data_IF_715314604698
#
_entry.id   IF_715314604698
#
_cell.length_a   1.000
_cell.length_b   1.000
_cell.length_c   1.000
_cell.angle_alpha   90.00
_cell.angle_beta   90.00
_cell.angle_gamma   90.00
#
_symmetry.space_group_name_H-M   'P 1'
#
loop_
_entity.id
_entity.type
_entity.pdbx_description
1 polymer ?
#
# COMPACT_ATOMS: atom_id res chain seq x y z
N UNK A 1 -14.04 9.70 -14.71
CA UNK A 1 -13.79 9.17 -13.85
C UNK A 1 -13.12 9.20 -12.58
N UNK A 2 -13.25 9.51 -11.40
CA UNK A 2 -12.30 9.65 -10.49
C UNK A 2 -12.35 8.41 -9.47
N UNK A 3 -10.41 7.95 -9.34
CA UNK A 3 -10.55 6.69 -8.49
C UNK A 3 -9.50 7.35 -7.10
N UNK A 4 -9.34 6.29 -6.00
CA UNK A 4 -8.88 6.45 -5.24
C UNK A 4 -8.07 5.49 -5.13
N UNK A 5 -7.01 5.15 -4.98
CA UNK A 5 -5.56 4.06 -5.31
C UNK A 5 -5.46 3.90 -3.08
N UNK A 6 -5.75 4.62 -2.31
CA UNK A 6 -5.01 4.57 -1.25
C UNK A 6 -5.88 4.63 0.20
N UNK A 7 -7.24 3.76 0.28
CA UNK A 7 -8.00 3.74 1.17
C UNK A 7 -7.31 2.80 1.99
N UNK A 8 -6.78 3.65 3.74
CA UNK A 8 -6.21 2.42 4.17
C UNK A 8 -7.28 1.36 4.98
N UNK A 9 -6.78 -0.31 4.88
CA UNK A 9 -7.32 -0.93 5.28
C UNK A 9 -6.76 -1.18 6.80
N UNK A 10 -7.57 -1.14 7.89
CA UNK A 10 -7.38 -0.79 9.12
C UNK A 10 -6.79 -2.20 9.71
N UNK A 11 -6.20 -3.00 9.22
CA UNK A 11 -5.22 -4.29 9.79
C UNK A 11 -4.04 -4.22 9.23
N UNK A 12 -2.91 -4.50 9.86
CA UNK A 12 -1.25 -4.32 10.12
C UNK A 12 -0.64 -5.80 10.17
N UNK A 13 -1.29 -6.94 10.36
CA UNK A 13 -1.10 -8.15 10.28
C UNK A 13 -1.25 -9.09 9.50
N UNK A 14 -0.97 -9.70 8.53
CA UNK A 14 -1.75 -11.20 7.53
C UNK A 14 -2.34 -12.14 8.78
N UNK A 15 -2.24 -12.41 9.98
CA UNK A 15 -3.14 -12.57 10.69
C UNK A 15 -4.14 -12.27 11.61
N UNK A 16 -4.03 -11.12 10.72
CA UNK A 16 -5.47 -10.76 12.04
C UNK A 16 -6.48 -10.54 11.41
N UNK A 17 -7.77 -10.38 11.36
CA UNK A 17 -9.31 -10.53 10.70
C UNK A 17 -9.48 -8.65 11.25
N UNK A 18 -10.19 -7.99 10.44
CA UNK A 18 -10.69 -6.96 10.78
C UNK A 18 -12.01 -7.37 11.99
N UNK A 19 -11.72 -6.18 12.59
CA UNK A 19 -12.61 -6.02 13.87
C UNK A 19 -14.11 -5.56 13.13
N UNK A 20 -15.39 -5.74 13.92
CA UNK A 20 -16.76 -5.13 12.98
C UNK A 20 -16.76 -4.08 13.35
N UNK A 21 -16.23 -3.61 13.86
CA UNK A 21 -16.26 -1.75 14.41
C UNK A 21 -15.36 -1.09 13.51
N UNK A 22 -14.36 -1.58 13.01
CA UNK A 22 -13.28 -1.18 12.21
C UNK A 22 -13.79 -1.35 10.62
N UNK A 23 -14.64 -2.40 10.56
CA UNK A 23 -15.02 -2.74 9.31
C UNK A 23 -16.36 -1.83 8.51
N UNK A 24 -17.25 -1.12 10.02
CA UNK A 24 -18.40 -0.25 10.01
C UNK A 24 -17.70 1.05 9.89
N UNK A 25 -16.73 1.36 10.02
CA UNK A 25 -16.32 2.87 10.12
C UNK A 25 -15.42 2.74 8.28
N UNK A 26 -14.82 1.46 7.99
CA UNK A 26 -14.43 1.66 6.63
C UNK A 26 -15.87 1.60 5.80
N UNK A 27 -16.61 0.95 6.38
CA UNK A 27 -18.06 1.05 5.17
C UNK A 27 -18.53 2.39 5.07
N UNK A 28 -18.20 3.35 5.88
CA UNK A 28 -18.64 5.04 6.46
C UNK A 28 -18.08 5.54 4.74
N UNK A 29 -16.62 5.46 5.26
CA UNK A 29 -15.56 5.73 4.48
C UNK A 29 -15.95 5.84 3.00
N UNK A 30 -16.35 4.28 2.61
CA UNK A 30 -16.59 3.86 1.25
C UNK A 30 -18.14 4.61 1.00
N UNK A 31 -19.59 4.62 1.51
CA UNK A 31 -20.06 5.42 1.25
C UNK A 31 -20.18 7.09 0.92
N UNK A 32 -18.84 8.12 1.50
CA UNK A 32 -18.78 9.03 1.37
C UNK A 32 -18.07 9.25 0.37
N UNK A 33 -16.84 8.24 -0.18
CA UNK A 33 -15.85 8.17 -1.55
C UNK A 33 -17.46 8.13 -2.82
N UNK A 34 -18.29 7.67 -2.55
CA UNK A 34 -19.55 7.56 -3.23
C UNK A 34 -20.23 8.69 -3.33
N UNK A 35 -20.36 9.35 -2.07
CA UNK A 35 -21.07 10.71 -2.44
C UNK A 35 -20.32 11.94 -2.84
N UNK A 36 -18.73 11.65 -2.65
CA UNK A 36 -17.87 12.59 -3.37
C UNK A 36 -17.74 12.47 -4.99
N UNK A 37 -17.98 11.03 -5.14
CA UNK A 37 -17.99 10.84 -7.07
C UNK A 37 -17.38 10.24 -7.46
N UNK A 38 -16.44 9.70 -6.44
CA UNK A 38 -15.86 8.21 -6.41
C UNK A 38 -15.81 7.14 -7.11
N UNK A 39 -15.45 6.39 -8.27
CA UNK A 39 -16.13 4.79 -8.88
C UNK A 39 -15.34 4.02 -8.68
N UNK A 40 -13.82 4.12 -8.87
CA UNK A 40 -13.33 2.84 -8.43
C UNK A 40 -12.24 3.72 -6.93
N UNK A 41 -12.28 2.47 -6.40
CA UNK A 41 -11.99 2.64 -4.98
C UNK A 41 -10.58 1.31 -4.91
N UNK A 42 -9.36 1.24 -4.26
CA UNK A 42 -8.35 0.30 -4.02
C UNK A 42 -7.81 0.55 -2.15
N UNK A 43 -8.51 -0.81 -2.07
CA UNK A 43 -8.21 -1.01 -0.41
C UNK A 43 -6.87 -1.44 -0.18
N UNK A 44 -5.68 -0.53 0.62
CA UNK A 44 -4.90 -0.41 0.90
C UNK A 44 -4.18 -1.35 1.89
N UNK A 45 -3.65 -2.35 1.93
CA UNK A 45 -3.22 -3.20 2.65
C UNK A 45 -1.83 -2.68 3.44
N UNK A 46 -1.15 -2.64 4.60
CA UNK A 46 0.02 -1.66 4.82
C UNK A 46 0.89 -2.83 5.92
N UNK A 47 0.94 -3.79 5.45
CA UNK A 47 2.01 -5.06 6.66
C UNK A 47 2.69 -4.79 7.64
N UNK A 48 3.14 -4.57 8.78
CA UNK A 48 4.30 -4.11 9.35
C UNK A 48 5.44 -5.10 8.76
N UNK A 49 6.40 -4.95 8.39
CA UNK A 49 8.00 -5.28 8.42
C UNK A 49 8.49 -4.86 9.37
N UNK A 50 8.90 -5.69 10.28
CA UNK A 50 9.73 -5.05 11.20
C UNK A 50 11.21 -5.89 11.14
N UNK A 51 12.15 -4.61 10.93
CA UNK A 51 13.29 -5.56 10.69
C UNK A 51 14.48 -5.15 11.96
N UNK A 52 13.84 -4.35 12.90
CA UNK A 52 14.71 -4.04 13.96
C UNK A 52 15.04 -4.82 15.44
N UNK A 53 15.61 -5.99 15.07
CA UNK A 53 16.08 -6.58 16.47
C UNK A 53 15.28 -8.06 16.68
N UNK A 54 15.42 -9.08 17.14
CA UNK A 54 15.35 -10.45 17.40
C UNK A 54 14.21 -11.09 16.79
N UNK A 55 12.93 -10.20 16.33
CA UNK A 55 11.84 -10.93 15.78
C UNK A 55 11.58 -10.83 14.21
N UNK A 56 12.11 -11.35 13.60
CA UNK A 56 11.97 -10.64 11.73
C UNK A 56 10.39 -11.51 11.15
N UNK A 57 9.26 -10.49 11.44
CA UNK A 57 8.14 -11.59 11.26
C UNK A 57 8.03 -11.85 9.77
N UNK A 58 8.42 -12.70 9.17
CA UNK A 58 8.46 -13.03 7.91
C UNK A 58 7.34 -12.92 7.21
N UNK A 59 7.48 -12.22 6.18
CA UNK A 59 6.24 -12.76 5.19
C UNK A 59 5.81 -14.02 4.95
N UNK A 60 4.47 -14.11 5.15
CA UNK A 60 3.88 -15.49 5.17
C UNK A 60 4.58 -16.05 3.67
N UNK A 61 4.61 -17.73 3.94
CA UNK A 61 4.93 -18.51 2.90
C UNK A 61 3.92 -18.98 2.19
N UNK A 62 2.80 -19.08 2.96
CA UNK A 62 1.81 -19.58 1.95
C UNK A 62 0.63 -18.18 1.53
N UNK A 63 0.78 -18.42 0.11
CA UNK A 63 -0.04 -17.67 -0.32
C UNK A 63 -1.97 -17.74 -0.36
N UNK A 64 -2.44 -18.25 0.37
CA UNK A 64 -3.73 -18.22 0.81
C UNK A 64 -4.34 -17.43 1.89
N UNK A 65 -3.32 -16.97 2.38
CA UNK A 65 -3.38 -16.65 3.93
C UNK A 65 -3.02 -15.32 4.28
N UNK A 66 -2.82 -14.35 2.83
CA UNK A 66 -1.63 -13.22 2.39
C UNK A 66 -2.88 -12.19 2.51
N UNK A 67 -3.96 -12.64 1.93
CA UNK A 67 -4.66 -11.35 1.71
C UNK A 67 -6.27 -10.94 2.51
N UNK A 68 -5.89 -10.23 3.67
CA UNK A 68 -6.53 -10.03 4.69
C UNK A 68 -8.55 -9.36 4.61
N UNK A 69 -7.86 -8.95 2.69
CA UNK A 69 -9.53 -8.44 2.26
C UNK A 69 -9.98 -9.19 1.61
N UNK A 70 -11.20 -9.68 1.90
CA UNK A 70 -12.34 -10.49 1.54
C UNK A 70 -13.74 -9.40 0.94
N UNK A 71 -13.23 -8.51 -0.24
CA UNK A 71 -14.49 -8.14 -1.64
C UNK A 71 -15.51 -8.66 -1.34
N UNK A 72 -15.80 -9.57 -1.38
CA UNK A 72 -17.28 -10.58 -1.70
C UNK A 72 -18.32 -10.53 -0.57
N UNK A 73 -17.13 -10.94 0.70
CA UNK A 73 -17.71 -11.50 2.15
C UNK A 73 -18.38 -10.02 2.39
N UNK A 74 -17.17 -8.72 2.64
CA UNK A 74 -16.99 -7.86 3.47
C UNK A 74 -17.99 -6.84 2.89
N UNK A 75 -18.01 -6.80 1.41
CA UNK A 75 -18.26 -5.13 0.87
C UNK A 75 -19.69 -5.24 -0.54
N UNK A 76 -19.92 -6.69 -0.26
CA UNK A 76 -20.74 -7.21 -1.22
C UNK A 76 -21.56 -5.86 -1.70
N UNK A 77 -22.23 -5.42 -0.54
CA UNK A 77 -23.26 -4.01 -0.54
C UNK A 77 -22.70 -3.08 -2.09
N UNK A 78 -21.31 -2.94 -2.19
CA UNK A 78 -21.09 -1.86 -3.05
C UNK A 78 -20.98 -2.36 -3.92
N UNK A 79 -21.07 -3.68 -4.68
CA UNK A 79 -20.70 -4.07 -6.56
C UNK A 79 -21.27 -3.44 -7.18
N UNK A 80 -22.84 -2.97 -6.88
CA UNK A 80 -22.83 -2.04 -7.91
C UNK A 80 -22.55 -0.39 -7.83
N UNK A 81 -22.42 0.02 -6.80
CA UNK A 81 -21.80 1.38 -6.65
C UNK A 81 -20.67 1.57 -6.74
N UNK A 82 -19.60 1.24 -6.47
CA UNK A 82 -18.42 1.08 -6.45
C UNK A 82 -17.56 -0.25 -7.14
N UNK A 83 -16.65 0.01 -8.06
CA UNK A 83 -15.35 -1.03 -8.00
C UNK A 83 -14.38 -0.92 -6.75
N UNK A 84 -14.30 -2.00 -6.49
CA UNK A 84 -13.19 -2.01 -5.45
C UNK A 84 -12.08 -2.99 -5.54
N UNK A 85 -10.41 -2.79 -5.41
CA UNK A 85 -9.87 -3.65 -5.81
C UNK A 85 -9.17 -3.71 -4.40
N UNK A 86 -8.16 -4.85 -4.50
CA UNK A 86 -7.26 -5.03 -3.11
C UNK A 86 -5.87 -4.57 -3.66
N UNK A 87 -5.14 -3.64 -2.99
CA UNK A 87 -3.51 -3.26 -2.76
C UNK A 87 -2.47 -3.33 -1.83
N UNK A 88 -1.55 -3.99 -1.68
CA UNK A 88 -0.45 -3.89 -0.88
C UNK A 88 0.62 -3.18 -0.75
N UNK A 89 1.04 -2.27 0.34
CA UNK A 89 1.86 -0.84 0.43
C UNK A 89 3.09 -2.26 1.06
N UNK A 90 3.98 -2.62 0.90
CA UNK A 90 5.24 -3.20 1.30
C UNK A 90 6.39 -2.03 1.66
N UNK A 91 6.53 -1.91 3.15
CA UNK A 91 7.55 -0.95 3.66
C UNK A 91 8.87 -1.62 3.33
N UNK A 92 9.81 -1.43 2.30
CA UNK A 92 11.33 -2.12 2.47
C UNK A 92 12.31 -1.25 2.86
N UNK A 93 13.30 -1.67 3.53
CA UNK A 93 14.74 -1.20 4.14
C UNK A 93 15.64 -1.48 3.66
N UNK A 94 15.37 -3.13 3.34
CA UNK A 94 16.37 -4.12 2.80
C UNK A 94 16.05 -4.73 1.70
N UNK A 95 17.11 -4.62 0.60
CA UNK A 95 16.56 -5.68 -0.86
C UNK A 95 16.59 -6.72 -0.87
N UNK A 96 16.99 -7.75 0.46
CA UNK A 96 16.97 -8.91 0.55
C UNK A 96 15.35 -9.59 0.26
N UNK A 97 14.01 -8.37 1.34
CA UNK A 97 13.05 -8.38 1.17
C UNK A 97 12.32 -8.26 -0.38
N UNK A 98 12.83 -8.22 -0.77
CA UNK A 98 12.49 -7.84 -2.70
C UNK A 98 12.23 -9.43 -3.11
N UNK A 99 12.31 -9.85 -2.49
CA UNK A 99 12.25 -11.69 -3.34
C UNK A 99 11.02 -12.29 -3.52
N UNK A 100 10.14 -11.62 -2.40
CA UNK A 100 8.91 -12.01 -2.29
C UNK A 100 7.67 -11.69 -2.76
N UNK A 101 8.23 -10.22 -3.59
CA UNK A 101 7.47 -9.28 -3.83
C UNK A 101 6.56 -9.73 -4.79
N UNK A 102 7.28 -10.41 -5.74
CA UNK A 102 6.77 -10.69 -7.00
C UNK A 102 5.54 -11.85 -6.97
N UNK A 103 5.36 -12.35 -5.39
CA UNK A 103 4.09 -13.19 -5.24
C UNK A 103 2.78 -12.24 -5.08
N UNK A 104 3.09 -11.45 -4.39
CA UNK A 104 1.79 -10.73 -4.53
C UNK A 104 1.05 -9.53 -5.75
N UNK A 105 1.72 -9.92 -6.67
CA UNK A 105 1.21 -9.83 -7.79
C UNK A 105 0.30 -10.35 -8.73
N UNK A 106 0.08 -12.49 -7.96
CA UNK A 106 -0.69 -13.04 -7.91
C UNK A 106 -2.24 -12.89 -6.95
N UNK A 107 -1.77 -12.08 -5.98
CA UNK A 107 -2.89 -12.24 -4.89
C UNK A 107 -3.51 -10.33 -4.39
N UNK A 108 -2.96 -9.74 -5.21
CA UNK A 108 -3.42 -8.58 -4.81
C UNK A 108 -3.75 -7.92 -6.21
N UNK A 109 -4.51 -6.78 -6.86
CA UNK A 109 -4.43 -6.27 -7.97
C UNK A 109 -3.81 -4.95 -8.25
N UNK A 110 -3.16 -4.36 -7.00
CA UNK A 110 -2.47 -3.65 -6.98
C UNK A 110 -0.95 -3.35 -5.81
N UNK A 111 0.15 -3.96 -6.40
CA UNK A 111 1.15 -4.05 -5.65
C UNK A 111 2.24 -2.42 -5.44
N UNK A 112 2.36 -2.08 -4.41
CA UNK A 112 3.24 -1.00 -4.08
C UNK A 112 4.31 -1.18 -3.00
N UNK A 113 5.45 -0.06 -2.99
CA UNK A 113 6.44 -0.50 -1.70
C UNK A 113 6.63 0.82 -1.60
N UNK A 114 6.99 0.80 -0.39
CA UNK A 114 7.43 2.05 0.15
C UNK A 114 8.93 1.96 0.78
N UNK A 115 10.36 2.00 0.03
CA UNK A 115 11.73 2.39 0.04
C UNK A 115 11.85 3.18 1.07
N UNK A 116 12.46 2.84 2.51
CA UNK A 116 13.62 3.52 3.35
C UNK A 116 14.12 3.78 3.03
N UNK A 117 15.41 3.22 1.90
CA UNK A 117 16.68 3.30 1.98
C UNK A 117 17.27 3.85 0.29
N UNK A 118 18.31 4.66 -0.06
CA UNK A 118 18.51 4.30 -1.12
C UNK A 118 18.91 3.34 -2.04
N UNK A 119 19.76 2.12 -1.34
CA UNK A 119 19.78 0.80 -1.85
C UNK A 119 18.22 0.05 -2.40
N UNK A 120 16.80 0.17 -0.80
CA UNK A 120 15.75 -0.26 -1.10
C UNK A 120 15.27 0.01 -2.34
N UNK A 121 15.18 1.12 -2.68
CA UNK A 121 14.93 2.50 -4.01
C UNK A 121 15.68 1.97 -5.30
N UNK A 122 16.77 1.59 -5.60
CA UNK A 122 17.54 1.38 -6.43
C UNK A 122 16.57 -0.12 -6.81
N UNK A 123 17.08 -1.21 -5.69
CA UNK A 123 16.52 -2.14 -5.87
C UNK A 123 15.05 -2.25 -6.34
N UNK A 124 14.15 -1.35 -6.09
CA UNK A 124 12.68 -1.51 -6.45
C UNK A 124 12.12 -1.19 -7.60
N UNK A 125 13.38 -0.45 -8.44
CA UNK A 125 13.21 0.26 -9.51
C UNK A 125 13.94 -0.71 -10.33
N UNK A 126 15.05 -1.73 -10.38
CA UNK A 126 16.00 -2.51 -10.80
C UNK A 126 15.09 -3.69 -11.68
N UNK A 127 14.96 -4.12 -9.94
CA UNK A 127 14.40 -5.57 -9.95
C UNK A 127 13.33 -6.12 -9.47
N UNK A 128 12.44 -5.38 -9.38
CA UNK A 128 10.95 -5.27 -9.05
C UNK A 128 10.06 -5.50 -9.79
N UNK A 129 8.96 -6.55 -10.20
CA UNK A 129 8.05 -6.17 -10.61
C UNK A 129 6.96 -5.84 -9.70
N UNK A 130 6.90 -4.32 -9.89
CA UNK A 130 5.93 -3.77 -8.81
C UNK A 130 4.67 -2.77 -9.64
N UNK A 131 4.01 -1.89 -9.77
CA UNK A 131 3.17 -0.97 -10.21
C UNK A 131 3.72 0.35 -9.26
N UNK A 132 3.61 0.44 -7.93
CA UNK A 132 3.28 1.94 -7.41
C UNK A 132 5.00 1.93 -6.77
N UNK A 133 5.87 2.81 -6.95
CA UNK A 133 6.80 3.14 -5.52
C UNK A 133 6.08 4.61 -4.75
N UNK A 134 5.56 4.11 -3.56
CA UNK A 134 5.17 5.42 -3.01
C UNK A 134 5.87 5.83 -2.06
N UNK A 135 5.59 6.97 -1.21
CA UNK A 135 6.85 7.81 0.01
C UNK A 135 6.20 7.93 0.80
N UNK A 136 6.78 8.00 1.94
CA UNK A 136 6.72 8.78 2.99
C UNK A 136 7.29 10.10 3.38
N UNK A 137 6.21 10.98 2.86
CA UNK A 137 6.34 12.77 2.42
C UNK A 137 6.76 13.33 4.18
N UNK A 138 6.30 12.49 5.43
CA UNK A 138 6.84 12.68 6.57
C UNK A 138 7.70 13.14 7.10
N UNK A 139 8.27 12.68 6.67
CA UNK A 139 10.20 12.38 6.69
C UNK A 139 10.91 12.53 5.69
N UNK A 140 12.14 12.75 5.79
CA UNK A 140 13.62 12.85 4.87
C UNK A 140 12.95 11.37 3.83
N UNK A 141 12.87 12.48 2.94
CA UNK A 141 13.06 11.36 1.56
C UNK A 141 14.41 10.94 1.23
N UNK A 142 14.17 8.65 1.17
CA UNK A 142 15.61 8.13 1.37
C UNK A 142 16.52 8.73 0.42
N UNK A 143 16.45 8.89 -0.51
CA UNK A 143 17.00 9.72 -1.26
C UNK A 143 17.02 10.73 -2.50
N UNK A 144 17.69 11.07 -2.71
CA UNK A 144 17.73 12.23 -4.32
C UNK A 144 17.26 11.58 -5.60
N UNK A 145 15.93 12.22 -5.89
CA UNK A 145 15.04 11.94 -7.22
C UNK A 145 15.79 12.29 -8.30
N UNK A 146 16.76 11.08 -8.75
CA UNK A 146 17.47 11.34 -9.93
C UNK A 146 16.74 11.47 -11.35
N UNK A 147 16.66 12.13 -12.23
CA UNK A 147 15.90 12.52 -13.71
C UNK A 147 15.67 10.76 -14.27
N UNK A 148 16.94 10.32 -14.52
CA UNK A 148 17.78 8.49 -15.46
C UNK A 148 17.10 7.59 -14.67
N UNK A 149 17.00 7.58 -12.98
CA UNK A 149 16.35 6.02 -12.46
C UNK A 149 14.86 6.81 -12.51
N UNK A 150 14.18 7.64 -12.69
CA UNK A 150 12.57 7.34 -12.60
C UNK A 150 12.33 7.52 -14.18
N UNK A 151 12.96 7.78 -15.06
CA UNK A 151 12.35 8.08 -16.15
C UNK A 151 12.49 6.10 -16.63
N UNK A 152 14.24 5.89 -16.28
CA UNK A 152 13.63 3.96 -16.25
C UNK A 152 12.57 3.28 -15.55
N UNK A 153 12.05 3.83 -14.17
CA UNK A 153 11.84 3.53 -13.82
C UNK A 153 10.09 3.35 -14.79
N UNK A 154 9.71 4.50 -15.07
CA UNK A 154 8.29 5.21 -16.09
C UNK A 154 8.38 3.93 -17.07
N UNK A 155 9.55 3.85 -17.91
CA UNK A 155 9.79 3.05 -19.16
C UNK A 155 9.77 1.69 -18.46
N UNK A 156 9.63 1.16 -17.63
CA UNK A 156 9.13 -0.46 -16.94
C UNK A 156 7.58 -0.03 -16.55
N UNK A 157 6.72 1.08 -16.49
CA UNK A 157 5.11 1.02 -16.14
C UNK A 157 5.52 1.01 -14.96
N UNK A 158 5.98 1.68 -14.15
CA UNK A 158 6.27 1.71 -12.66
C UNK A 158 5.95 3.40 -12.17
N UNK A 159 5.07 2.98 -11.33
CA UNK A 159 4.29 5.19 -10.99
C UNK A 159 4.79 5.74 -9.98
N UNK A 160 4.77 6.80 -9.48
CA UNK A 160 5.25 7.37 -8.16
C UNK A 160 4.07 7.50 -7.65
N UNK A 161 4.04 7.45 -6.57
CA UNK A 161 2.35 8.37 -4.95
C UNK A 161 3.04 9.18 -4.72
N UNK A 162 2.25 10.00 -5.06
CA UNK A 162 1.87 11.21 -3.83
C UNK A 162 1.08 10.92 -2.21
N UNK A 163 1.05 10.85 -1.71
CA UNK A 163 -0.37 10.59 -0.62
C UNK A 163 -0.64 11.70 0.46
N UNK A 164 -1.55 12.70 -0.26
CA UNK A 164 -1.62 13.92 0.23
C UNK A 164 -1.88 14.17 1.88
N UNK A 165 -2.53 12.77 2.66
CA UNK A 165 -2.29 12.62 4.32
C UNK A 165 -0.96 13.15 4.72
N UNK A 166 0.04 12.64 3.88
CA UNK A 166 1.37 13.27 4.19
C UNK A 166 1.30 14.02 4.26
N UNK A 167 0.87 15.04 3.75
CA UNK A 167 1.08 16.52 3.74
C UNK A 167 0.56 17.35 4.10
N UNK A 168 -0.77 16.70 5.29
CA UNK A 168 -1.22 17.28 6.07
C UNK A 168 -0.37 17.37 7.86
N UNK A 169 -0.05 18.88 7.27
CA UNK A 169 1.18 19.25 8.68
C UNK A 169 0.16 18.98 9.72
N UNK A 170 0.98 18.31 10.54
CA UNK A 170 0.34 17.94 12.00
C UNK A 170 0.83 19.60 12.71
N UNK A 171 0.04 20.74 12.29
CA UNK A 171 0.55 21.99 13.97
C UNK A 171 0.54 20.71 15.04
N UNK A 172 1.64 20.83 15.47
CA UNK A 172 2.61 21.06 16.96
C UNK A 172 1.68 21.87 17.95
N UNK A 173 0.50 21.28 18.35
CA UNK A 173 0.03 22.09 19.37
C UNK A 173 1.04 21.51 20.26
N UNK A 174 2.39 22.76 20.57
CA UNK A 174 2.69 22.66 21.40
C UNK A 174 2.07 22.97 22.89
N UNK A 175 2.06 21.66 23.51
CA UNK A 175 1.43 21.52 25.13
C UNK A 175 2.96 21.06 25.91
#
# INVERSE_FOLDING_TARGET
MICDLNIVYPVSDFNESIEPQQLKELKKVLDLSIQLGYTHVALNFCPETTTSNSNKKRLPNDLNLINPINIDRDFSEFKDKLKIFTRITVKIDDPSQCQNIAKFQTIFDIVAVEPKTEKSFQSAISNLDIDIISFDLQDRLPCYMKHKPLGAAIDKGIYFEIKYTDLHIKYKTDN
#
